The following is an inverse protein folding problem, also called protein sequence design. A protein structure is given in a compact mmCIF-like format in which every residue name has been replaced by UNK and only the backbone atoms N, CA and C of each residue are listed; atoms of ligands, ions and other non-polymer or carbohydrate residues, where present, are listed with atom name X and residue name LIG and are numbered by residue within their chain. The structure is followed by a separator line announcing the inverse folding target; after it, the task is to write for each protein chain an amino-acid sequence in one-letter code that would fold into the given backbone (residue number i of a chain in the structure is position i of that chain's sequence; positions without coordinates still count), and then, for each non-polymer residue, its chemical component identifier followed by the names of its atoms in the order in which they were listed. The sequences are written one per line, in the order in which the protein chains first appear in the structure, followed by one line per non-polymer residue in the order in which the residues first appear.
data_IF_980396775205
#
_entry.id   IF_980396775205
#
_cell.length_a   1.000
_cell.length_b   1.000
_cell.length_c   1.000
_cell.angle_alpha   90.00
_cell.angle_beta   90.00
_cell.angle_gamma   90.00
#
_symmetry.space_group_name_H-M   'P 1'
#
loop_
_entity.id
_entity.type
_entity.pdbx_description
1 polymer ?
#
# COMPACT_ATOMS: atom_id res chain seq x y z
N UNK A 1 -29.70 -14.76 -13.26
CA UNK A 1 -29.31 -14.16 -11.97
C UNK A 1 -28.08 -14.02 -11.00
N UNK A 2 -27.28 -14.87 -11.79
CA UNK A 2 -25.73 -14.59 -11.49
C UNK A 2 -24.63 -14.63 -12.19
N UNK A 3 -24.88 -13.06 -12.58
CA UNK A 3 -23.80 -12.76 -13.57
C UNK A 3 -22.91 -11.68 -12.66
N UNK A 4 -21.44 -12.51 -12.91
CA UNK A 4 -20.19 -11.72 -11.97
C UNK A 4 -19.99 -12.53 -11.35
N UNK A 5 -19.04 -13.16 -10.92
CA UNK A 5 -18.75 -14.69 -9.85
C UNK A 5 -17.91 -13.70 -9.21
N UNK A 6 -18.67 -12.87 -8.31
CA UNK A 6 -17.28 -11.96 -7.41
C UNK A 6 -17.60 -12.73 -5.74
N UNK A 7 -18.07 -13.36 -5.60
CA UNK A 7 -18.09 -14.57 -4.52
C UNK A 7 -16.16 -15.19 -4.71
N UNK A 8 -16.11 -15.48 -5.67
CA UNK A 8 -14.93 -16.75 -6.35
C UNK A 8 -13.89 -15.76 -5.99
N UNK A 9 -13.10 -16.03 -4.96
CA UNK A 9 -11.50 -15.29 -4.46
C UNK A 9 -10.33 -16.25 -4.83
N UNK A 10 -10.64 -16.73 -6.32
CA UNK A 10 -10.04 -17.70 -7.03
C UNK A 10 -9.76 -16.22 -8.67
N UNK A 11 -9.48 -15.15 -8.60
CA UNK A 11 -9.14 -14.54 -9.08
C UNK A 11 -7.46 -14.16 -9.43
N UNK A 12 -6.99 -15.29 -8.71
CA UNK A 12 -5.26 -14.99 -8.91
C UNK A 12 -5.14 -15.50 -10.32
N UNK A 13 -5.13 -14.60 -11.46
CA UNK A 13 -4.41 -14.48 -12.55
C UNK A 13 -3.19 -15.01 -12.42
N UNK A 14 -2.97 -16.63 -12.35
CA UNK A 14 -1.77 -17.30 -11.95
C UNK A 14 -0.58 -16.47 -13.12
N UNK A 15 -1.54 -16.23 -14.47
CA UNK A 15 -0.43 -16.40 -15.50
C UNK A 15 0.60 -14.66 -15.73
N UNK A 16 1.63 -15.48 -14.83
CA UNK A 16 2.60 -13.76 -14.76
C UNK A 16 2.41 -12.88 -15.86
N UNK A 17 2.51 -11.88 -16.08
CA UNK A 17 2.33 -10.90 -16.80
C UNK A 17 3.61 -10.66 -17.48
N UNK A 18 3.94 -10.46 -18.34
CA UNK A 18 5.25 -10.26 -18.99
C UNK A 18 5.99 -9.24 -18.82
N UNK A 19 7.10 -8.76 -18.66
CA UNK A 19 7.83 -7.81 -18.03
C UNK A 19 7.65 -6.46 -18.68
N UNK A 20 6.94 -5.42 -18.49
CA UNK A 20 7.30 -4.11 -19.34
C UNK A 20 8.60 -3.56 -19.71
N UNK A 21 8.85 -3.24 -20.71
CA UNK A 21 10.09 -2.87 -21.44
C UNK A 21 10.99 -1.66 -20.50
N UNK A 22 10.23 -0.95 -20.19
CA UNK A 22 9.99 -0.02 -19.49
C UNK A 22 9.39 0.03 -17.98
N UNK A 23 10.12 0.09 -16.91
CA UNK A 23 9.11 0.45 -15.57
C UNK A 23 8.88 1.65 -15.21
N UNK A 24 7.68 2.43 -15.04
CA UNK A 24 7.41 3.53 -14.38
C UNK A 24 7.91 3.51 -13.47
N UNK A 25 7.77 5.00 -12.74
CA UNK A 25 8.35 4.90 -11.36
C UNK A 25 7.03 5.42 -10.10
N UNK A 26 7.35 5.12 -9.30
CA UNK A 26 6.07 4.78 -8.38
C UNK A 26 6.33 5.55 -6.81
N UNK A 27 5.35 5.99 -6.55
CA UNK A 27 5.55 6.02 -5.40
C UNK A 27 4.17 6.28 -4.37
N UNK A 28 4.13 5.14 -3.04
CA UNK A 28 3.59 4.65 -2.19
C UNK A 28 2.74 5.97 -1.21
N UNK A 29 1.69 6.13 -0.69
CA UNK A 29 1.15 6.71 -0.01
C UNK A 29 0.20 5.67 1.09
N UNK A 30 0.83 5.99 2.06
CA UNK A 30 0.23 5.66 3.57
C UNK A 30 -0.23 6.21 4.21
N UNK A 31 -1.25 6.44 4.65
CA UNK A 31 -2.20 7.08 6.24
C UNK A 31 -1.82 6.32 6.98
N UNK A 32 -1.20 6.71 7.79
CA UNK A 32 -1.72 5.85 9.29
C UNK A 32 -2.28 6.91 10.41
N UNK A 33 -2.48 6.23 11.53
CA UNK A 33 -3.02 6.51 12.67
C UNK A 33 -3.56 5.47 13.96
N UNK A 34 -2.82 5.55 14.82
CA UNK A 34 -2.65 4.71 15.91
C UNK A 34 -2.40 3.59 15.17
N UNK A 35 -1.20 3.25 14.65
CA UNK A 35 -0.93 1.76 14.24
C UNK A 35 0.23 0.71 14.30
N UNK A 36 0.38 1.09 15.86
CA UNK A 36 1.78 0.76 16.44
C UNK A 36 2.06 -0.87 16.35
N UNK A 37 0.83 -1.43 16.23
CA UNK A 37 1.12 -3.09 16.12
C UNK A 37 1.39 -3.61 14.51
N UNK A 38 0.63 -2.79 13.63
CA UNK A 38 0.95 -3.32 12.19
C UNK A 38 2.02 -1.97 11.47
N UNK A 39 2.52 -1.35 11.80
CA UNK A 39 3.09 -0.07 11.04
C UNK A 39 4.44 -0.68 10.74
N UNK A 40 4.75 -1.33 12.06
CA UNK A 40 6.85 -2.01 11.02
C UNK A 40 6.64 -3.18 10.21
N UNK A 41 5.89 -3.94 9.94
CA UNK A 41 5.23 -4.83 9.24
C UNK A 41 5.33 -4.78 7.67
N UNK A 42 4.23 -3.52 7.71
CA UNK A 42 4.07 -2.91 6.29
C UNK A 42 5.11 -2.02 5.53
N UNK A 43 5.83 -0.99 6.36
CA UNK A 43 7.27 -0.41 6.21
C UNK A 43 7.75 -1.81 5.75
N UNK A 44 8.35 -2.39 6.43
CA UNK A 44 8.78 -3.49 6.07
C UNK A 44 8.91 -4.67 4.69
N UNK A 45 7.61 -4.35 4.71
CA UNK A 45 7.28 -5.30 3.27
C UNK A 45 7.58 -4.27 2.18
N UNK A 46 7.14 -3.61 2.30
CA UNK A 46 7.33 -2.23 0.88
C UNK A 46 8.77 -2.04 0.73
N UNK A 47 9.34 -1.82 2.07
CA UNK A 47 11.40 -0.93 1.65
C UNK A 47 11.43 -2.77 1.00
N UNK A 48 11.16 -3.92 1.11
CA UNK A 48 11.50 -5.33 0.72
C UNK A 48 11.03 -5.10 -0.62
N UNK A 49 10.28 -4.40 -1.52
CA UNK A 49 10.13 -4.98 -2.70
C UNK A 49 10.78 -4.97 -3.52
N UNK A 50 10.67 -6.09 -4.31
CA UNK A 50 11.24 -6.32 -5.83
C UNK A 50 11.02 -5.76 -6.66
N UNK A 51 11.40 -4.34 -7.09
CA UNK A 51 10.51 -3.40 -8.26
C UNK A 51 11.72 -2.95 -8.92
N UNK A 52 11.93 -3.26 -10.23
CA UNK A 52 13.27 -2.76 -11.08
C UNK A 52 13.26 -1.51 -11.00
N UNK A 53 11.91 -0.71 -11.35
CA UNK A 53 11.51 0.91 -11.48
C UNK A 53 12.09 1.81 -10.23
N UNK A 54 12.26 3.08 -10.41
CA UNK A 54 12.23 3.61 -9.50
C UNK A 54 11.04 3.82 -8.33
N UNK A 55 11.26 3.51 -6.67
CA UNK A 55 9.94 3.24 -6.15
C UNK A 55 10.03 3.91 -4.69
N UNK A 56 9.55 4.49 -4.55
CA UNK A 56 9.27 5.28 -3.09
C UNK A 56 8.50 5.35 -2.40
N UNK A 57 8.43 5.10 -0.39
CA UNK A 57 7.34 5.43 0.00
C UNK A 57 7.30 6.68 0.74
N UNK A 58 5.75 7.42 1.26
CA UNK A 58 5.27 8.21 1.83
C UNK A 58 4.71 7.49 2.65
N UNK A 59 5.08 7.94 4.08
CA UNK A 59 3.61 8.19 5.42
C UNK A 59 3.33 9.10 5.91
N UNK A 60 1.66 8.95 5.91
CA UNK A 60 1.58 10.40 6.57
C UNK A 60 1.03 9.63 7.68
N UNK A 61 1.49 10.13 8.82
CA UNK A 61 1.62 10.48 10.37
C UNK A 61 0.12 11.41 10.88
N UNK A 62 -0.95 10.62 10.70
CA UNK A 62 -2.43 11.46 10.83
C UNK A 62 -2.57 11.65 12.32
N UNK A 63 -1.77 12.36 13.35
CA UNK A 63 -1.73 13.19 14.68
C UNK A 63 -2.18 11.17 15.11
N UNK A 64 -1.09 10.63 15.23
CA UNK A 64 -0.92 9.29 16.03
C UNK A 64 -0.94 10.45 17.95
N UNK A 65 -1.30 8.99 18.48
CA UNK A 65 -1.39 9.21 19.78
C UNK A 65 -0.60 8.08 20.12
N UNK A 66 -0.33 7.23 19.76
CA UNK A 66 0.48 6.33 20.09
C UNK A 66 2.14 5.84 20.00
N UNK A 67 3.03 4.91 19.17
CA UNK A 67 3.71 4.90 19.26
C UNK A 67 4.71 4.84 17.42
N UNK A 68 2.91 4.84 16.63
CA UNK A 68 3.18 4.53 15.37
C UNK A 68 4.16 5.31 14.34
N UNK A 69 4.54 6.97 15.03
CA UNK A 69 5.69 7.45 14.36
C UNK A 69 6.88 7.33 14.74
N UNK A 70 7.31 6.86 16.22
CA UNK A 70 8.57 6.37 16.60
C UNK A 70 8.69 5.27 16.55
N UNK A 71 8.05 4.20 15.78
CA UNK A 71 8.21 2.74 15.06
C UNK A 71 8.45 3.03 13.75
N UNK A 72 8.30 3.38 12.63
CA UNK A 72 8.24 4.57 11.84
C UNK A 72 9.58 4.71 11.65
N UNK A 73 9.94 5.40 12.49
CA UNK A 73 11.29 6.08 12.30
C UNK A 73 12.38 5.34 12.62
N UNK A 74 11.97 4.62 13.50
CA UNK A 74 13.58 3.48 13.51
C UNK A 74 13.34 2.03 12.38
N UNK A 75 11.88 2.02 12.08
CA UNK A 75 12.38 1.21 10.64
C UNK A 75 12.95 1.92 9.62
N UNK A 76 12.86 2.99 9.24
CA UNK A 76 13.53 3.75 8.56
C UNK A 76 15.20 3.75 8.77
N UNK A 77 15.52 3.72 10.16
CA UNK A 77 16.43 3.83 10.18
C UNK A 77 17.48 2.41 10.26
N UNK A 78 16.50 1.85 10.94
CA UNK A 78 17.48 0.25 10.98
C UNK A 78 17.28 -0.68 9.76
N UNK A 79 16.34 -0.46 8.69
CA UNK A 79 16.11 -0.75 7.30
C UNK A 79 17.30 -0.38 5.82
N UNK A 80 18.37 -0.88 5.75
CA UNK A 80 18.86 -0.31 4.66
C UNK A 80 18.25 -0.82 3.46
N UNK A 81 17.67 0.18 2.85
CA UNK A 81 16.47 -0.15 1.66
C UNK A 81 17.52 0.71 0.50
N UNK A 82 17.13 0.39 -0.86
CA UNK A 82 17.08 1.22 -1.91
C UNK A 82 15.89 2.24 -2.15
N UNK A 83 14.94 1.81 -1.33
CA UNK A 83 13.91 2.38 -1.68
C UNK A 83 13.70 3.24 -0.50
N UNK A 84 13.43 4.88 -1.01
CA UNK A 84 12.98 5.83 -0.23
C UNK A 84 12.13 5.87 0.91
N UNK A 85 12.54 6.18 1.85
CA UNK A 85 11.04 6.43 2.70
C UNK A 85 11.02 7.69 3.79
N UNK A 86 10.13 8.41 2.99
CA UNK A 86 9.87 9.84 3.86
C UNK A 86 8.24 9.77 4.75
N UNK A 87 8.94 10.35 5.77
CA UNK A 87 7.80 10.00 7.33
C UNK A 87 7.10 12.21 7.21
N UNK A 88 5.63 11.89 7.34
CA UNK A 88 5.64 13.09 7.44
C UNK A 88 4.24 13.66 8.31
N UNK A 89 4.17 14.45 9.22
CA UNK A 89 3.24 14.45 9.91
C UNK A 89 1.93 15.31 9.35
N UNK A 90 0.78 14.16 10.07
CA UNK A 90 -0.55 15.30 8.94
C UNK A 90 -1.20 16.46 9.59
N UNK A 91 -1.00 17.45 8.64
CA UNK A 91 -2.19 18.86 9.16
C UNK A 91 -3.03 18.20 9.48
N UNK A 92 -3.80 19.58 10.28
CA UNK A 92 -4.83 19.92 11.11
C UNK A 92 -6.09 19.25 10.03
N UNK A 93 -6.93 18.91 10.45
CA UNK A 93 -8.32 18.45 9.80
C UNK A 93 -9.05 19.40 9.41
N UNK A 94 -9.25 20.00 7.92
CA UNK A 94 -10.28 20.70 7.47
C UNK A 94 -11.83 20.56 7.60
N UNK A 95 -12.18 21.29 7.62
CA UNK A 95 -14.13 20.81 7.78
C UNK A 95 -14.15 20.25 6.95
N UNK A 96 -14.93 19.34 6.87
CA UNK A 96 -15.89 18.24 5.92
C UNK A 96 -14.94 17.53 5.10
N UNK A 97 -13.59 17.32 5.74
CA UNK A 97 -12.56 16.45 5.56
C UNK A 97 -12.54 15.34 6.65
N UNK A 98 -12.57 13.95 6.22
CA UNK A 98 -12.44 12.36 7.68
C UNK A 98 -11.43 12.70 7.21
N UNK A 99 -10.28 11.99 8.28
CA UNK A 99 -8.57 12.14 8.77
C UNK A 99 -8.13 10.96 7.77
N UNK A 100 -8.55 9.96 7.63
CA UNK A 100 -8.30 9.17 6.73
C UNK A 100 -7.80 9.55 5.45
N UNK A 101 -8.86 10.18 4.67
CA UNK A 101 -9.30 11.06 3.13
C UNK A 101 -7.76 12.10 3.20
N UNK A 102 -8.00 13.26 4.19
CA UNK A 102 -7.28 14.09 4.55
C UNK A 102 -5.88 13.62 4.42
N UNK A 103 -5.35 12.89 4.82
CA UNK A 103 -4.13 12.15 5.11
C UNK A 103 -3.51 11.15 3.60
N UNK A 104 -4.33 10.96 3.22
CA UNK A 104 -3.97 11.02 1.68
C UNK A 104 -3.73 11.64 1.13
N UNK A 105 -4.70 12.95 0.78
CA UNK A 105 -4.76 14.29 -0.11
C UNK A 105 -3.32 14.40 -0.11
N UNK A 106 -2.86 14.58 1.62
CA UNK A 106 -1.69 15.36 1.97
C UNK A 106 -0.84 14.62 1.32
N UNK A 107 -0.35 12.62 1.42
CA UNK A 107 0.32 12.06 0.53
C UNK A 107 0.66 12.20 -0.34
N UNK A 108 -0.74 12.33 -1.35
CA UNK A 108 -1.43 12.63 -3.13
C UNK A 108 -0.15 13.80 -3.45
N UNK A 109 -0.28 14.72 -2.78
CA UNK A 109 0.39 16.34 -2.67
C UNK A 109 1.36 16.47 -2.78
N UNK A 110 2.28 15.59 -1.96
CA UNK A 110 3.72 15.06 -1.57
C UNK A 110 4.22 14.42 -2.50
N UNK A 111 3.36 13.18 -3.03
CA UNK A 111 4.01 12.60 -3.86
C UNK A 111 3.67 13.15 -5.56
N UNK A 112 3.02 13.89 -5.72
CA UNK A 112 2.89 14.57 -7.47
C UNK A 112 4.07 15.54 -7.02
N UNK A 113 4.61 16.11 -6.40
CA UNK A 113 5.73 17.14 -6.94
C UNK A 113 7.31 16.15 -7.07
N UNK A 114 6.95 14.50 -6.57
CA UNK A 114 8.50 14.26 -7.10
C UNK A 114 7.80 13.34 -8.66
N UNK A 115 6.71 13.74 -9.12
CA UNK A 115 5.96 13.09 -10.85
C UNK A 115 6.21 12.02 -10.87
N UNK A 116 5.50 11.20 -10.36
CA UNK A 116 5.82 9.36 -10.34
C UNK A 116 4.53 9.49 -11.60
N UNK A 117 4.82 8.23 -12.61
CA UNK A 117 4.27 7.70 -13.47
C UNK A 117 2.98 7.16 -12.73
N UNK A 118 2.82 6.52 -11.38
CA UNK A 118 1.95 5.80 -10.77
C UNK A 118 1.66 6.12 -9.25
N UNK A 119 0.54 6.19 -8.80
CA UNK A 119 0.58 6.18 -7.42
C UNK A 119 -0.09 4.63 -6.70
N UNK A 120 0.72 4.29 -5.92
CA UNK A 120 0.01 3.26 -5.08
C UNK A 120 -1.06 3.67 -3.72
N UNK A 121 -1.70 3.09 -3.38
CA UNK A 121 -2.31 3.53 -2.20
C UNK A 121 -2.64 2.30 -1.65
N UNK A 122 -2.26 2.60 -0.53
CA UNK A 122 -2.14 1.23 0.81
C UNK A 122 -2.55 1.42 1.92
N UNK A 123 -2.77 0.71 3.22
CA UNK A 123 -3.71 1.11 4.58
C UNK A 123 -2.12 0.98 4.89
N UNK A 124 -1.93 0.50 6.70
CA UNK A 124 -1.07 0.71 7.43
C UNK A 124 -0.57 -0.56 8.06
N UNK A 125 -1.39 -1.22 7.65
CA UNK A 125 -1.86 -2.61 8.20
C UNK A 125 -2.27 -3.79 6.97
N UNK A 126 -1.32 -3.36 5.87
CA UNK A 126 -1.22 -4.06 4.57
C UNK A 126 0.00 -4.74 4.67
N UNK A 127 0.39 -6.01 4.85
CA UNK A 127 1.69 -6.54 4.55
C UNK A 127 1.91 -7.29 2.93
N UNK A 128 2.74 -6.61 1.95
CA UNK A 128 3.36 -7.09 0.78
C UNK A 128 3.80 -8.22 0.24
N UNK A 129 4.11 -8.61 -0.18
CA UNK A 129 4.71 -9.93 -0.86
C UNK A 129 5.71 -9.11 -1.59
N UNK A 130 7.09 -9.83 -1.89
CA UNK A 130 7.97 -9.12 -2.11
C UNK A 130 7.73 -8.95 -3.59
N UNK A 131 7.35 -9.28 -4.34
CA UNK A 131 6.73 -9.40 -6.16
C UNK A 131 5.99 -8.49 -6.22
N UNK A 132 4.81 -8.57 -5.67
CA UNK A 132 3.22 -7.84 -5.08
C UNK A 132 3.75 -6.13 -6.22
N UNK A 133 4.58 -5.69 -5.78
CA UNK A 133 4.22 -4.07 -7.07
C UNK A 133 4.36 -4.38 -8.02
N UNK A 134 5.77 -5.29 -8.70
CA UNK A 134 6.05 -5.59 -10.21
C UNK A 134 4.99 -6.43 -11.17
N UNK A 135 4.19 -7.43 -10.03
CA UNK A 135 3.05 -8.04 -10.63
C UNK A 135 1.77 -7.01 -11.14
N UNK A 136 1.67 -6.03 -10.09
CA UNK A 136 0.78 -5.14 -10.30
C UNK A 136 0.87 -4.64 -11.33
N UNK A 137 2.27 -3.73 -11.45
CA UNK A 137 2.43 -2.96 -12.89
C UNK A 137 2.48 -3.74 -14.02
N UNK A 138 2.97 -4.70 -14.00
CA UNK A 138 3.07 -5.41 -15.46
C UNK A 138 1.82 -5.97 -15.53
N UNK A 139 0.99 -5.71 -15.01
CA UNK A 139 -0.73 -6.30 -15.35
C UNK A 139 -1.01 -4.82 -16.03
N UNK A 140 -0.49 -3.96 -14.89
CA UNK A 140 -1.53 -2.75 -15.63
C UNK A 140 -1.03 -1.78 -16.97
N UNK A 141 0.12 -2.41 -17.12
CA UNK A 141 0.69 -1.93 -18.23
C UNK A 141 0.64 -2.98 -19.43
N UNK A 142 0.23 -4.23 -19.17
CA UNK A 142 -0.40 -5.09 -20.37
C UNK A 142 -1.54 -4.70 -20.89
N UNK A 143 -2.34 -4.77 -19.55
CA UNK A 143 -3.94 -4.26 -20.02
C UNK A 143 -3.80 -2.85 -20.30
N UNK A 144 -3.01 -1.93 -20.12
CA UNK A 144 -3.21 -0.43 -20.35
C UNK A 144 -4.53 0.13 -19.59
N UNK A 145 -4.29 -0.49 -18.33
CA UNK A 145 -4.80 0.41 -17.31
C UNK A 145 -4.63 1.78 -16.52
N UNK A 146 -6.30 2.55 -16.21
CA UNK A 146 -4.74 4.04 -15.50
C UNK A 146 -5.66 3.76 -14.04
N UNK A 147 -6.12 2.08 -13.62
CA UNK A 147 -6.11 1.93 -12.28
C UNK A 147 -6.13 0.26 -12.27
N UNK A 148 -5.60 0.07 -11.07
CA UNK A 148 -5.31 -1.76 -11.07
C UNK A 148 -5.94 -1.81 -9.38
N UNK A 149 -6.83 -2.38 -8.88
CA UNK A 149 -7.09 -2.53 -7.59
C UNK A 149 -7.20 -4.15 -6.88
N UNK A 150 -6.18 -4.34 -6.06
CA UNK A 150 -6.05 -5.55 -5.27
C UNK A 150 -6.57 -6.06 -3.73
N UNK A 151 -7.71 -6.86 -4.12
CA UNK A 151 -7.99 -7.27 -2.55
C UNK A 151 -6.73 -7.82 -1.49
N UNK A 152 -6.72 -6.66 -0.17
CA UNK A 152 -5.73 -8.36 0.30
C UNK A 152 -6.38 -9.63 0.88
N UNK A 153 -5.49 -10.27 1.18
CA UNK A 153 -5.85 -11.35 1.69
C UNK A 153 -6.34 -11.26 3.30
N UNK A 154 -7.26 -11.50 3.98
CA UNK A 154 -7.69 -11.11 5.28
C UNK A 154 -6.96 -12.26 6.16
N UNK A 155 -5.81 -11.84 7.04
CA UNK A 155 -5.55 -12.79 8.11
C UNK A 155 -6.77 -13.77 8.98
N UNK A 156 -6.94 -14.54 8.79
CA UNK A 156 -7.66 -15.65 9.69
C UNK A 156 -6.35 -16.42 10.65
N UNK A 157 -6.39 -16.23 12.06
CA UNK A 157 -5.93 -16.95 12.62
C UNK A 157 -6.27 -17.87 13.48
N UNK A 158 -7.98 -17.64 13.79
CA UNK A 158 -8.55 -18.14 14.66
C UNK A 158 -9.27 -19.48 14.04
N UNK A 159 -9.61 -20.11 14.74
CA UNK A 159 -10.80 -21.48 13.60
C UNK A 159 -12.26 -20.57 13.63
N UNK A 160 -12.95 -19.38 14.46
CA UNK A 160 -13.76 -18.35 14.59
C UNK A 160 -13.60 -17.51 13.05
N UNK A 161 -12.66 -17.06 13.21
CA UNK A 161 -12.30 -15.96 11.57
C UNK A 161 -12.40 -16.94 10.43
N UNK A 162 -11.61 -18.17 10.12
CA UNK A 162 -11.86 -19.13 9.16
C UNK A 162 -13.20 -19.15 8.96
N UNK A 163 -14.25 -19.47 9.95
CA UNK A 163 -15.67 -19.99 9.51
C UNK A 163 -16.41 -18.79 9.32
N UNK A 164 -16.16 -17.04 9.49
CA UNK A 164 -16.54 -15.99 9.51
C UNK A 164 -16.51 -15.13 8.42
N UNK A 165 -15.04 -15.10 9.00
CA UNK A 165 -14.65 -13.94 7.56
C UNK A 165 -14.97 -14.26 5.97
N UNK A 166 -14.67 -15.74 5.67
CA UNK A 166 -15.20 -16.17 4.01
C UNK A 166 -16.85 -15.61 3.65
N UNK A 167 -17.80 -15.39 4.38
CA UNK A 167 -18.82 -14.99 4.11
C UNK A 167 -19.04 -13.46 3.73
N UNK A 168 -18.55 -13.20 3.73
CA UNK A 168 -17.97 -11.69 3.12
C UNK A 168 -17.43 -11.41 1.43
#
# INVERSE_FOLDING_TARGET
LFRGQYWRANTTDETAAPEPADWPSIVAVIPARNEEDSIAQTLRSLLAQEYPGQFSVILVDDNSEDQTAAIAERVRKETASRVGLTIMPGAALPQQWTGKLWAVHQGIEAATRMQPDYLLLTDADIGHAPDNLSRLVARSELDGRVQVSQMAELSCATRAERFLIPAF
#
